data_IF_232160362197
#
_entry.id   IF_232160362197
#
_cell.length_a   1.000
_cell.length_b   1.000
_cell.length_c   1.000
_cell.angle_alpha   90.00
_cell.angle_beta   90.00
_cell.angle_gamma   90.00
#
_symmetry.space_group_name_H-M   'P 1'
#
loop_
_entity.id
_entity.type
_entity.pdbx_description
1 polymer ?
#
# COMPACT_ATOMS: atom_id res chain seq x y z
N UNK A 1 30.18 -39.71 -42.26
CA UNK A 1 29.33 -38.57 -41.75
C UNK A 1 29.10 -38.52 -40.96
N UNK A 2 28.63 -37.24 -40.21
CA UNK A 2 27.89 -37.07 -39.29
C UNK A 2 28.85 -37.12 -37.78
N UNK A 3 30.05 -36.40 -37.55
CA UNK A 3 30.61 -35.78 -35.82
C UNK A 3 29.50 -34.60 -35.76
N UNK A 4 28.27 -34.61 -35.13
CA UNK A 4 28.34 -33.11 -34.04
C UNK A 4 27.48 -33.56 -33.53
N UNK A 5 27.90 -33.70 -32.11
CA UNK A 5 27.47 -33.45 -30.64
C UNK A 5 28.82 -32.91 -29.36
N UNK A 6 27.81 -32.53 -29.11
CA UNK A 6 28.43 -30.99 -27.68
C UNK A 6 29.47 -30.04 -27.91
N UNK A 7 28.59 -28.44 -27.55
CA UNK A 7 28.89 -27.90 -27.05
C UNK A 7 27.77 -26.77 -27.34
N UNK A 8 26.68 -26.29 -26.65
CA UNK A 8 26.01 -25.46 -26.14
C UNK A 8 25.54 -25.53 -24.95
N UNK A 9 26.54 -25.24 -23.97
CA UNK A 9 26.32 -24.67 -22.69
C UNK A 9 27.28 -23.60 -22.06
N UNK A 10 26.89 -22.88 -21.26
CA UNK A 10 26.90 -21.82 -20.52
C UNK A 10 26.91 -20.33 -21.60
N UNK A 11 25.37 -19.70 -21.13
CA UNK A 11 24.95 -18.59 -22.01
C UNK A 11 23.81 -18.00 -20.79
N UNK A 12 23.74 -18.02 -20.11
CA UNK A 12 22.09 -17.70 -19.05
C UNK A 12 22.43 -17.40 -17.23
N UNK A 13 23.86 -16.28 -17.61
CA UNK A 13 23.75 -16.56 -15.83
C UNK A 13 24.39 -14.63 -16.27
N UNK A 14 23.50 -13.66 -16.60
CA UNK A 14 24.25 -12.09 -16.92
C UNK A 14 22.75 -11.03 -17.03
N UNK A 15 21.87 -11.22 -15.88
CA UNK A 15 20.76 -10.36 -16.17
C UNK A 15 19.75 -9.81 -14.69
N UNK A 16 21.42 -10.29 -13.43
CA UNK A 16 21.07 -9.53 -12.05
C UNK A 16 22.30 -8.41 -11.97
N UNK A 17 22.93 -7.97 -12.91
CA UNK A 17 24.04 -6.78 -12.75
C UNK A 17 23.54 -5.35 -12.62
N UNK A 18 22.38 -5.17 -12.97
CA UNK A 18 22.08 -3.80 -13.84
C UNK A 18 21.97 -2.70 -12.59
N UNK A 19 21.91 -3.22 -11.46
CA UNK A 19 21.64 -1.98 -10.22
C UNK A 19 23.04 -1.91 -9.57
N UNK A 20 23.90 -2.60 -9.67
CA UNK A 20 25.40 -2.69 -9.34
C UNK A 20 26.13 -1.82 -9.92
N UNK A 21 25.83 -1.00 -11.60
CA UNK A 21 26.77 -0.26 -11.93
C UNK A 21 26.67 0.77 -11.97
N UNK A 22 25.42 1.49 -10.93
CA UNK A 22 24.40 3.10 -10.98
C UNK A 22 25.86 3.45 -10.04
N UNK A 23 26.27 3.16 -8.79
CA UNK A 23 26.73 3.92 -7.64
C UNK A 23 28.41 3.82 -7.47
N UNK A 24 29.16 4.52 -7.36
CA UNK A 24 30.45 4.00 -7.63
C UNK A 24 30.77 3.45 -6.22
N UNK A 25 32.12 2.68 -6.36
CA UNK A 25 32.39 1.79 -5.23
C UNK A 25 32.56 2.69 -3.84
N UNK A 26 32.94 4.25 -3.95
CA UNK A 26 33.54 4.97 -2.82
C UNK A 26 32.01 5.87 -2.37
N UNK A 27 30.84 6.17 -3.45
CA UNK A 27 30.08 6.38 -2.68
C UNK A 27 29.08 5.39 -2.30
N UNK A 28 29.21 4.29 -2.55
CA UNK A 28 28.48 3.23 -1.85
C UNK A 28 29.58 2.93 -0.51
N UNK A 29 30.09 3.32 -0.23
CA UNK A 29 30.93 3.00 1.37
C UNK A 29 30.59 4.32 2.03
N UNK A 30 30.21 5.46 0.88
CA UNK A 30 29.91 6.58 1.99
C UNK A 30 28.33 6.15 2.41
N UNK A 31 27.44 6.08 1.39
CA UNK A 31 26.10 5.82 2.14
C UNK A 31 26.05 4.52 3.29
N UNK A 32 27.10 3.48 3.22
CA UNK A 32 27.33 2.60 4.47
C UNK A 32 27.11 3.04 5.53
N UNK A 33 28.73 3.79 5.37
CA UNK A 33 28.35 4.76 6.85
C UNK A 33 27.35 6.02 7.00
N UNK A 34 27.28 6.55 6.55
CA UNK A 34 25.30 7.32 6.33
C UNK A 34 24.50 5.93 7.18
N UNK A 35 24.26 5.15 6.43
CA UNK A 35 23.47 4.16 7.36
C UNK A 35 23.64 3.65 8.54
N UNK A 36 24.49 3.13 8.69
CA UNK A 36 24.78 2.74 10.21
C UNK A 36 24.21 4.11 11.37
N UNK A 37 24.90 5.36 11.08
CA UNK A 37 24.22 6.60 12.07
C UNK A 37 22.65 6.47 11.46
N UNK A 38 22.43 6.76 10.37
CA UNK A 38 21.13 6.52 10.10
C UNK A 38 20.07 5.23 10.94
N UNK A 39 20.75 4.11 11.17
CA UNK A 39 20.14 3.16 12.24
C UNK A 39 20.18 3.21 13.34
N UNK A 40 21.11 3.51 13.71
CA UNK A 40 21.22 4.19 15.24
C UNK A 40 20.08 5.18 15.57
N UNK A 41 20.18 6.13 14.58
CA UNK A 41 19.23 7.14 15.34
C UNK A 41 17.93 6.84 14.75
N UNK A 42 17.59 6.10 13.69
CA UNK A 42 16.06 5.60 14.20
C UNK A 42 15.97 4.74 14.93
N UNK A 43 16.64 4.11 15.33
CA UNK A 43 15.85 3.26 16.85
C UNK A 43 16.17 4.16 17.90
N UNK A 44 17.00 5.26 17.99
CA UNK A 44 16.79 6.24 19.07
C UNK A 44 15.78 7.04 19.06
N UNK A 45 15.17 7.38 18.01
CA UNK A 45 13.68 8.23 17.95
C UNK A 45 12.75 7.31 18.77
N UNK A 46 12.78 5.72 19.03
CA UNK A 46 11.67 4.94 18.84
C UNK A 46 11.39 4.73 20.84
N UNK A 47 13.04 4.06 20.80
CA UNK A 47 13.56 3.78 21.95
C UNK A 47 13.34 4.63 23.02
N UNK A 48 14.27 6.10 22.86
CA UNK A 48 14.45 6.89 24.03
C UNK A 48 12.98 7.26 24.51
N UNK A 49 13.69 7.42 26.15
CA UNK A 49 12.45 7.38 27.38
C UNK A 49 12.30 8.90 27.17
N UNK A 50 12.94 10.41 26.78
CA UNK A 50 12.66 11.56 27.03
C UNK A 50 12.06 12.14 25.61
N UNK A 51 11.37 12.71 25.47
CA UNK A 51 10.79 13.70 24.25
C UNK A 51 11.77 14.46 23.82
N UNK A 52 12.67 15.06 24.46
CA UNK A 52 13.71 15.80 24.34
C UNK A 52 15.28 14.87 23.54
N UNK A 53 15.59 14.19 23.95
CA UNK A 53 16.40 13.19 23.27
C UNK A 53 15.99 12.55 21.90
N UNK A 54 14.52 11.78 21.76
CA UNK A 54 13.86 11.37 20.44
C UNK A 54 14.09 12.66 19.39
N UNK A 55 13.71 14.12 20.01
CA UNK A 55 13.72 15.11 18.83
C UNK A 55 14.90 15.33 18.46
N UNK A 56 16.53 15.18 19.48
CA UNK A 56 17.48 15.49 19.18
C UNK A 56 18.08 14.30 17.92
N UNK A 57 17.24 13.24 18.02
CA UNK A 57 17.90 11.89 17.64
C UNK A 57 16.79 12.12 15.94
N UNK A 58 15.63 12.62 16.06
CA UNK A 58 15.02 13.00 14.79
C UNK A 58 15.49 14.03 14.01
N UNK A 59 16.47 15.18 14.70
CA UNK A 59 16.86 16.09 13.85
C UNK A 59 18.29 15.59 13.51
N UNK A 60 19.01 14.94 14.00
CA UNK A 60 20.53 14.23 13.72
C UNK A 60 19.88 13.34 12.22
N UNK A 61 19.17 12.29 12.97
CA UNK A 61 18.22 11.67 11.60
C UNK A 61 18.50 12.48 10.68
N UNK A 62 17.57 13.10 10.34
CA UNK A 62 17.07 13.88 9.30
C UNK A 62 18.14 15.01 8.65
N UNK A 63 18.83 15.55 9.24
CA UNK A 63 20.41 15.55 8.80
C UNK A 63 20.74 14.79 7.93
N UNK A 64 21.35 13.89 8.49
CA UNK A 64 22.14 12.43 8.37
C UNK A 64 21.66 12.27 6.87
N UNK A 65 20.05 11.74 6.72
CA UNK A 65 19.47 11.34 5.68
C UNK A 65 19.55 11.93 4.33
N UNK A 66 19.27 13.75 5.05
CA UNK A 66 19.46 14.37 3.67
C UNK A 66 21.25 14.22 2.95
N UNK A 67 21.78 14.31 3.50
CA UNK A 67 22.93 14.23 3.40
C UNK A 67 23.71 13.02 2.70
N UNK A 68 22.69 11.81 3.20
CA UNK A 68 22.87 10.35 2.68
C UNK A 68 22.42 10.34 0.73
N UNK A 69 21.42 11.16 0.56
CA UNK A 69 20.06 11.38 -0.51
C UNK A 69 21.26 12.30 -1.42
N UNK A 70 22.22 13.10 -0.84
CA UNK A 70 22.88 14.06 -1.56
C UNK A 70 23.88 13.35 -2.43
N UNK A 71 24.00 12.16 -2.10
CA UNK A 71 25.82 11.65 -2.78
C UNK A 71 24.47 10.64 -3.96
N UNK A 72 25.41 10.59 -5.48
CA UNK A 72 25.12 10.90 -6.42
C UNK A 72 24.96 9.38 -6.73
N UNK A 73 23.36 9.09 -7.29
CA UNK A 73 22.66 7.89 -7.43
C UNK A 73 22.33 7.26 -5.98
N UNK A 74 21.97 7.63 -4.98
CA UNK A 74 21.79 7.23 -3.80
C UNK A 74 20.02 6.79 -3.49
N UNK A 75 19.10 7.09 -5.08
CA UNK A 75 17.90 6.84 -5.33
C UNK A 75 17.88 4.81 -5.26
N UNK A 76 19.00 4.30 -5.50
CA UNK A 76 19.39 2.97 -5.92
C UNK A 76 20.09 2.37 -4.57
N UNK A 77 20.21 3.09 -3.39
CA UNK A 77 21.02 2.68 -2.43
C UNK A 77 19.31 2.03 -1.49
N UNK A 78 19.39 0.99 -0.99
CA UNK A 78 18.25 0.62 -0.49
C UNK A 78 18.20 1.38 1.04
N UNK A 79 18.76 1.22 1.76
CA UNK A 79 19.10 1.40 3.34
C UNK A 79 18.27 0.66 4.42
N UNK A 80 18.59 -1.34 3.73
CA UNK A 80 17.24 -1.51 4.51
C UNK A 80 18.20 -2.18 6.11
N UNK A 81 18.86 -1.41 6.54
CA UNK A 81 19.19 -1.15 8.22
C UNK A 81 18.80 -0.42 8.87
N UNK A 82 17.98 0.34 8.26
CA UNK A 82 17.15 1.88 8.33
C UNK A 82 15.79 1.29 9.44
N UNK A 83 15.57 1.10 10.39
CA UNK A 83 14.14 0.70 10.87
C UNK A 83 13.52 1.16 11.46
N UNK A 84 12.37 1.38 11.24
CA UNK A 84 10.94 1.96 12.23
C UNK A 84 11.11 3.30 11.10
N UNK A 85 11.56 3.27 10.06
CA UNK A 85 11.34 4.38 8.88
C UNK A 85 11.11 3.45 7.46
N UNK A 86 9.66 3.84 7.54
CA UNK A 86 9.12 3.31 6.12
C UNK A 86 9.86 4.42 4.49
N UNK A 87 10.24 3.15 4.07
CA UNK A 87 10.37 3.81 3.06
C UNK A 87 10.07 2.91 1.50
N UNK A 88 9.24 3.61 0.52
CA UNK A 88 8.53 2.52 -0.40
C UNK A 88 8.74 2.66 -1.81
N UNK A 89 9.06 1.97 -2.80
CA UNK A 89 9.49 2.73 -3.92
C UNK A 89 8.04 2.44 -4.90
N UNK A 90 7.51 3.54 -5.97
CA UNK A 90 6.65 3.66 -6.66
C UNK A 90 6.84 2.26 -7.51
N UNK A 91 6.42 1.56 -7.93
CA UNK A 91 5.93 0.45 -8.32
C UNK A 91 6.85 0.30 -10.01
N UNK A 92 7.05 2.10 -10.32
CA UNK A 92 7.63 2.08 -11.99
C UNK A 92 9.05 2.98 -11.63
N UNK A 93 9.25 2.56 -9.92
CA UNK A 93 10.60 3.16 -9.32
C UNK A 93 10.65 4.90 -10.17
N UNK A 94 9.94 5.43 -10.38
CA UNK A 94 9.67 6.95 -10.55
C UNK A 94 10.13 8.22 -9.53
N UNK A 95 9.84 7.40 -8.55
CA UNK A 95 10.17 7.87 -6.95
C UNK A 95 10.19 6.84 -6.12
N UNK A 96 10.45 7.20 -4.99
CA UNK A 96 10.56 6.81 -3.43
C UNK A 96 10.00 7.67 -2.36
N UNK A 97 9.13 7.18 -1.24
CA UNK A 97 9.06 7.72 -0.12
C UNK A 97 8.84 7.06 1.19
N UNK A 98 9.45 8.51 1.53
CA UNK A 98 9.93 8.32 3.23
C UNK A 98 9.24 8.58 4.32
N UNK A 99 8.55 7.76 4.90
CA UNK A 99 7.81 8.50 6.18
C UNK A 99 8.11 7.92 7.57
N UNK A 100 7.92 8.99 8.17
CA UNK A 100 8.17 8.26 9.83
C UNK A 100 7.29 8.43 10.73
N UNK A 101 7.66 8.16 12.00
CA UNK A 101 6.48 8.70 13.11
C UNK A 101 8.21 9.55 14.15
N UNK A 102 7.66 10.46 14.61
CA UNK A 102 7.95 11.13 15.66
C UNK A 102 6.75 11.33 16.50
N UNK A 103 7.68 10.54 18.28
CA UNK A 103 6.27 10.92 19.24
C UNK A 103 6.70 11.69 20.17
N UNK A 104 6.36 12.29 20.56
CA UNK A 104 6.37 13.61 21.47
C UNK A 104 5.92 13.04 23.10
N UNK A 105 4.66 12.66 23.34
CA UNK A 105 4.51 12.21 24.40
C UNK A 105 3.37 10.65 24.10
N UNK A 106 2.55 10.86 25.22
CA UNK A 106 1.78 9.63 24.69
C UNK A 106 0.47 9.73 23.62
N UNK A 107 -0.09 11.05 23.57
CA UNK A 107 -1.12 11.76 23.44
C UNK A 107 -1.12 12.32 21.69
N UNK A 108 0.25 12.91 21.65
CA UNK A 108 0.83 13.30 20.36
C UNK A 108 1.88 12.93 19.71
N UNK A 109 1.50 12.78 18.35
CA UNK A 109 2.83 12.18 17.56
C UNK A 109 3.01 13.01 16.39
N UNK A 110 3.72 13.06 15.75
CA UNK A 110 3.38 14.25 14.07
C UNK A 110 4.43 12.93 13.38
N UNK A 111 3.89 13.27 12.29
CA UNK A 111 4.38 12.27 11.08
C UNK A 111 5.26 13.08 10.21
N UNK A 112 6.41 12.67 9.53
CA UNK A 112 7.24 13.15 8.78
C UNK A 112 7.28 12.45 7.48
N UNK A 113 7.66 13.15 6.35
CA UNK A 113 7.99 12.61 5.20
C UNK A 113 8.61 13.48 3.97
N UNK A 114 9.04 12.32 3.16
CA UNK A 114 9.76 13.13 1.90
C UNK A 114 10.13 12.43 0.55
N UNK A 115 9.55 12.99 -0.72
CA UNK A 115 9.50 12.08 -1.65
C UNK A 115 11.00 12.43 -2.20
N UNK A 116 11.69 11.12 -2.79
CA UNK A 116 12.90 11.26 -3.36
C UNK A 116 12.65 10.92 -4.96
N UNK A 117 12.82 12.19 -5.72
CA UNK A 117 12.48 11.60 -7.50
C UNK A 117 14.01 11.05 -8.23
N UNK A 118 13.11 9.81 -8.68
CA UNK A 118 14.92 9.41 -9.52
C UNK A 118 15.34 10.42 -10.70
N UNK A 119 16.27 10.63 -10.63
CA UNK A 119 16.77 11.44 -11.73
C UNK A 119 17.54 10.95 -12.85
N UNK A 120 17.90 11.20 -14.12
CA UNK A 120 18.88 11.35 -15.28
C UNK A 120 20.49 10.92 -14.82
N UNK A 121 20.61 11.86 -14.33
CA UNK A 121 22.07 12.20 -13.41
C UNK A 121 22.06 11.65 -12.42
N UNK A 122 21.43 11.56 -11.58
CA UNK A 122 21.69 10.71 -10.50
C UNK A 122 21.82 12.03 -9.48
N UNK A 123 21.27 13.24 -9.45
CA UNK A 123 21.14 13.76 -8.86
C UNK A 123 20.18 13.98 -7.47
N UNK A 124 20.30 14.50 -6.31
CA UNK A 124 18.86 14.67 -5.65
C UNK A 124 17.65 15.38 -5.99
N UNK A 125 17.09 15.08 -6.19
CA UNK A 125 15.26 15.85 -6.38
C UNK A 125 14.65 15.27 -5.10
N UNK A 126 14.65 16.09 -4.17
CA UNK A 126 13.83 15.89 -2.55
C UNK A 126 12.78 16.80 -2.50
N UNK A 127 11.53 15.99 -2.42
CA UNK A 127 10.31 16.89 -2.10
C UNK A 127 9.88 16.69 -0.24
N UNK A 128 10.27 17.38 0.39
CA UNK A 128 9.58 17.43 1.96
C UNK A 128 8.38 17.57 2.03
N UNK A 129 7.74 16.96 2.79
CA UNK A 129 6.37 16.68 2.84
C UNK A 129 6.01 17.25 4.34
N UNK A 130 5.10 18.05 4.54
CA UNK A 130 5.18 18.72 6.38
C UNK A 130 3.72 18.25 6.58
N UNK A 131 3.65 17.57 7.43
CA UNK A 131 2.78 17.43 7.80
C UNK A 131 1.48 18.20 9.00
N UNK A 132 0.40 18.75 8.51
CA UNK A 132 -0.33 19.36 9.28
C UNK A 132 -1.71 19.04 9.98
N UNK A 133 -1.83 17.48 9.83
CA UNK A 133 -2.89 16.51 10.56
C UNK A 133 -3.46 17.57 11.95
N UNK A 134 -2.23 18.11 13.30
CA UNK A 134 -2.70 18.66 13.89
C UNK A 134 -3.89 19.98 14.12
N UNK A 135 -3.50 20.26 12.95
CA UNK A 135 -4.33 21.72 12.09
C UNK A 135 -5.80 21.53 11.52
N UNK A 136 -6.02 19.96 11.34
CA UNK A 136 -7.20 20.00 10.49
C UNK A 136 -8.31 18.85 11.02
N UNK A 137 -9.36 19.83 11.00
CA UNK A 137 -10.52 19.07 11.56
C UNK A 137 -11.04 17.98 10.71
N UNK A 138 -10.95 18.02 8.93
CA UNK A 138 -11.75 17.58 8.05
C UNK A 138 -10.53 17.06 7.02
N UNK A 139 -9.85 15.79 7.15
CA UNK A 139 -8.84 15.85 6.20
C UNK A 139 -8.95 14.94 5.15
N UNK A 140 -10.43 14.56 5.04
CA UNK A 140 -11.27 13.94 4.17
C UNK A 140 -11.73 14.61 3.10
N UNK A 141 -11.72 16.09 2.79
CA UNK A 141 -12.45 17.21 2.26
C UNK A 141 -11.73 17.86 1.19
N UNK A 142 -10.56 17.72 0.81
CA UNK A 142 -10.00 18.40 -0.06
C UNK A 142 -8.43 17.51 -0.22
N UNK A 143 -8.34 17.71 -1.73
CA UNK A 143 -6.79 17.71 -2.10
C UNK A 143 -6.01 18.47 -1.40
N UNK A 144 -4.62 18.18 -1.18
CA UNK A 144 -3.33 17.99 -0.26
C UNK A 144 -2.25 18.24 -1.05
N UNK A 145 -1.09 18.96 -0.85
CA UNK A 145 0.21 19.39 -1.34
C UNK A 145 1.05 18.82 -0.60
N UNK A 146 2.15 18.71 -0.86
CA UNK A 146 3.51 18.49 0.09
C UNK A 146 3.54 19.48 0.87
N UNK A 147 2.92 20.59 1.07
CA UNK A 147 3.03 21.91 2.14
C UNK A 147 2.01 21.88 3.10
N UNK A 148 0.95 20.83 2.89
CA UNK A 148 -0.33 20.91 3.90
C UNK A 148 -0.34 19.41 3.86
N UNK A 149 0.38 18.20 3.92
CA UNK A 149 0.29 16.92 3.62
C UNK A 149 -0.50 16.29 5.16
N UNK A 150 -1.10 15.53 4.67
CA UNK A 150 -2.09 14.55 5.59
C UNK A 150 -0.72 13.59 6.30
N UNK A 151 -0.62 13.50 7.96
CA UNK A 151 0.47 12.60 8.24
C UNK A 151 0.20 11.37 7.95
N UNK A 152 1.08 10.30 7.24
CA UNK A 152 0.83 9.07 7.75
C UNK A 152 1.61 8.24 7.21
N UNK A 153 2.21 7.28 8.01
CA UNK A 153 3.48 6.03 8.04
C UNK A 153 2.82 5.07 6.36
N UNK A 154 3.41 5.38 5.23
CA UNK A 154 3.00 4.59 4.48
C UNK A 154 3.80 2.88 4.43
N UNK A 155 2.94 1.86 4.36
CA UNK A 155 3.49 0.38 4.32
C UNK A 155 3.31 -0.07 2.71
N UNK A 156 2.22 0.55 2.27
CA UNK A 156 2.40 -0.10 0.43
C UNK A 156 1.79 1.10 -0.51
N UNK A 157 2.22 1.16 -1.41
CA UNK A 157 1.97 1.54 -3.10
C UNK A 157 1.28 0.82 -3.98
N UNK A 158 0.65 1.19 -4.60
CA UNK A 158 0.01 0.48 -5.62
C UNK A 158 -0.12 1.31 -6.86
N UNK A 159 0.20 1.01 -8.51
CA UNK A 159 0.07 1.86 -9.30
C UNK A 159 -1.17 1.95 -9.97
N UNK A 160 -1.74 2.67 -10.61
CA UNK A 160 -2.54 2.54 -11.52
C UNK A 160 -2.65 3.79 -12.89
N UNK A 161 -3.15 3.29 -13.75
CA UNK A 161 -3.37 4.80 -14.99
C UNK A 161 -4.56 5.15 -15.57
N UNK A 162 -4.74 6.03 -15.70
CA UNK A 162 -6.22 6.35 -16.77
C UNK A 162 -6.08 7.75 -17.41
N UNK A 163 -6.44 7.88 -18.16
CA UNK A 163 -5.92 8.59 -19.43
C UNK A 163 -4.96 9.49 -19.74
N UNK A 164 -3.88 8.28 -19.71
CA UNK A 164 -2.55 8.51 -19.84
C UNK A 164 -1.83 9.34 -18.53
N UNK A 165 -1.97 9.05 -17.50
CA UNK A 165 -1.74 9.57 -16.41
C UNK A 165 -1.49 8.51 -15.27
N UNK A 166 -0.17 8.63 -14.63
CA UNK A 166 -0.47 7.41 -13.92
C UNK A 166 -0.56 7.91 -12.43
N UNK A 167 -1.35 7.07 -11.38
CA UNK A 167 -2.02 7.84 -10.21
C UNK A 167 -1.03 6.42 -9.32
N UNK A 168 -0.98 6.87 -8.02
CA UNK A 168 -0.52 6.24 -6.52
C UNK A 168 -1.23 5.98 -6.06
N UNK A 169 -1.68 4.60 -5.57
CA UNK A 169 -2.34 4.62 -4.15
C UNK A 169 -1.88 4.41 -2.84
N UNK A 170 -1.53 5.36 -1.72
CA UNK A 170 -0.96 4.84 -0.98
C UNK A 170 -1.58 4.78 0.18
N UNK A 171 -0.94 3.37 0.61
CA UNK A 171 -2.08 3.11 1.93
C UNK A 171 -0.66 3.69 3.53
N UNK A 172 -1.27 4.27 4.49
CA UNK A 172 -0.79 4.49 5.32
C UNK A 172 -1.13 4.34 7.07
N UNK A 173 -0.58 4.29 8.08
CA UNK A 173 -1.28 4.07 9.08
C UNK A 173 -0.41 5.67 9.90
N UNK A 174 -1.34 5.97 10.63
CA UNK A 174 -1.68 7.13 11.60
C UNK A 174 -1.95 6.48 13.11
N UNK A 175 -1.03 6.50 14.25
CA UNK A 175 -1.44 6.31 15.82
C UNK A 175 -2.57 7.30 16.09
N UNK A 176 -3.13 8.34 15.55
CA UNK A 176 -3.83 8.96 15.77
C UNK A 176 -4.24 9.56 17.38
N UNK A 177 -4.45 8.52 18.33
CA UNK A 177 -4.59 9.33 19.64
C UNK A 177 -4.45 7.93 20.72
N UNK A 178 -3.92 7.93 22.00
CA UNK A 178 -4.44 6.78 22.79
C UNK A 178 -5.11 6.00 22.63
N UNK A 179 -6.04 6.20 22.03
CA UNK A 179 -7.66 5.29 22.19
C UNK A 179 -7.75 4.87 20.69
N UNK A 180 -7.18 5.16 19.93
CA UNK A 180 -7.33 4.61 18.40
C UNK A 180 -6.54 5.24 17.61
N UNK A 181 -6.49 4.19 16.32
CA UNK A 181 -5.14 4.07 15.12
C UNK A 181 -6.25 4.23 14.38
N UNK A 182 -5.60 5.02 13.30
CA UNK A 182 -5.58 5.39 12.00
C UNK A 182 -5.12 4.92 10.81
N UNK A 183 -5.85 3.59 9.71
CA UNK A 183 -5.72 3.62 8.30
C UNK A 183 -6.29 4.33 7.55
N UNK A 184 -4.74 5.05 6.55
CA UNK A 184 -5.50 5.70 5.26
C UNK A 184 -5.22 5.24 3.98
N UNK A 185 -5.99 5.24 3.10
CA UNK A 185 -6.29 5.00 1.85
C UNK A 185 -6.04 6.42 0.94
N UNK A 186 -5.26 6.72 -0.01
CA UNK A 186 -5.02 8.11 -0.63
C UNK A 186 -4.78 8.01 -1.69
N UNK A 187 -5.03 8.42 -2.96
CA UNK A 187 -4.56 8.61 -4.37
C UNK A 187 -3.47 9.89 -4.60
N UNK A 188 -2.13 9.74 -4.45
CA UNK A 188 -1.03 10.47 -4.96
C UNK A 188 -1.01 10.51 -6.50
N UNK A 189 -0.65 11.85 -7.10
CA UNK A 189 -0.50 11.97 -8.69
C UNK A 189 0.69 13.06 -8.35
N UNK A 190 1.56 13.40 -9.80
CA UNK A 190 2.34 14.72 -9.83
C UNK A 190 1.35 15.60 -10.95
N UNK A 191 1.27 16.62 -11.01
CA UNK A 191 1.18 17.52 -11.26
C UNK A 191 1.33 18.47 -12.69
N UNK A 192 1.17 19.24 -13.24
CA UNK A 192 2.25 19.60 -14.51
C UNK A 192 3.02 19.71 -13.83
N UNK A 193 3.51 20.56 -13.14
CA UNK A 193 4.67 21.02 -12.42
C UNK A 193 5.79 19.90 -11.63
N UNK A 194 5.74 18.61 -11.84
CA UNK A 194 6.21 17.37 -11.00
C UNK A 194 5.79 18.00 -9.33
N UNK A 195 4.93 18.28 -9.01
CA UNK A 195 4.41 18.77 -7.23
C UNK A 195 3.17 17.17 -7.38
N UNK A 196 3.86 16.88 -6.09
CA UNK A 196 2.40 15.99 -5.76
C UNK A 196 1.71 16.46 -5.09
N UNK A 197 0.48 15.83 -5.61
CA UNK A 197 -0.89 16.26 -5.07
C UNK A 197 -1.17 15.04 -4.26
N UNK A 198 -1.80 14.82 -3.12
CA UNK A 198 -2.05 14.09 -2.56
C UNK A 198 -3.89 13.82 -2.09
N UNK A 199 -4.76 12.96 -2.43
CA UNK A 199 -5.92 12.71 -2.42
C UNK A 199 -6.82 13.52 -3.83
N UNK A 200 -8.15 13.31 -3.96
CA UNK A 200 -8.80 13.87 -4.92
C UNK A 200 -10.14 13.01 -5.31
N UNK A 201 -10.78 13.43 -5.71
CA UNK A 201 -12.39 12.36 -6.18
C UNK A 201 -12.38 11.44 -6.48
N UNK A 202 -11.51 10.34 -5.83
CA UNK A 202 -11.14 8.93 -6.60
C UNK A 202 -11.79 8.01 -5.87
N UNK A 203 -12.09 8.28 -4.57
CA UNK A 203 -13.32 7.24 -4.23
C UNK A 203 -14.96 7.31 -4.42
N UNK A 204 -15.27 6.43 -5.01
CA UNK A 204 -16.83 6.54 -5.49
C UNK A 204 -17.97 5.70 -4.83
N UNK A 205 -18.82 5.82 -4.49
CA UNK A 205 -19.78 5.63 -3.51
C UNK A 205 -21.50 5.16 -4.25
N UNK A 206 -20.97 5.72 -5.69
CA UNK A 206 -22.19 5.49 -6.54
C UNK A 206 -23.13 4.22 -7.01
N UNK A 207 -22.34 3.10 -6.38
CA UNK A 207 -23.01 1.61 -6.86
C UNK A 207 -23.57 1.65 -5.28
N UNK A 208 -23.34 2.58 -4.36
CA UNK A 208 -24.45 2.12 -2.83
C UNK A 208 -25.44 2.46 -2.61
N UNK A 209 -26.00 1.55 -1.96
CA UNK A 209 -27.51 2.19 -1.92
C UNK A 209 -28.02 3.03 -0.96
N UNK A 210 -26.60 3.56 -0.55
CA UNK A 210 -26.83 4.97 0.40
C UNK A 210 -26.16 6.09 0.17
N UNK A 211 -26.78 6.95 -0.56
CA UNK A 211 -25.59 7.84 -1.03
C UNK A 211 -24.68 8.43 -0.18
N UNK A 212 -23.39 8.74 -0.20
CA UNK A 212 -22.23 8.57 0.68
C UNK A 212 -21.52 10.09 -0.20
N UNK A 213 -21.17 10.80 0.72
CA UNK A 213 -20.04 12.66 0.46
C UNK A 213 -19.01 11.97 -0.23
N UNK A 214 -18.37 12.08 -1.82
CA UNK A 214 -16.91 12.28 -1.88
C UNK A 214 -16.21 12.47 -1.07
N UNK A 215 -15.48 11.29 -1.02
CA UNK A 215 -14.10 11.55 0.37
C UNK A 215 -12.41 11.58 -0.66
N UNK A 216 -12.02 12.56 -0.38
CA UNK A 216 -10.66 12.49 -1.11
C UNK A 216 -9.89 11.60 -0.86
N UNK A 217 -10.08 11.33 0.63
CA UNK A 217 -9.11 10.17 0.81
C UNK A 217 -9.67 8.86 1.97
N UNK A 218 -10.20 7.74 1.79
CA UNK A 218 -10.32 6.91 2.70
C UNK A 218 -10.02 6.84 4.02
N UNK A 219 -10.39 6.89 5.07
CA UNK A 219 -9.98 6.42 6.08
C UNK A 219 -10.63 5.35 7.20
N UNK A 220 -10.30 4.73 8.17
CA UNK A 220 -10.62 4.06 8.92
C UNK A 220 -9.84 4.50 9.97
N UNK A 221 -10.84 4.36 11.45
CA UNK A 221 -10.26 4.80 12.56
C UNK A 221 -11.01 3.51 13.45
N UNK A 222 -10.46 2.71 14.52
CA UNK A 222 -10.06 1.96 15.49
C UNK A 222 -9.91 1.68 16.62
N UNK A 223 -10.12 1.06 17.47
CA UNK A 223 -9.61 1.00 18.86
C UNK A 223 -7.97 0.59 18.42
N UNK A 224 -7.80 1.20 19.74
CA UNK A 224 -6.36 0.69 19.34
C UNK A 224 -5.88 -1.03 19.96
N UNK A 225 -4.54 -1.46 19.25
CA UNK A 225 -4.20 -2.08 19.35
C UNK A 225 -4.64 -3.48 18.37
N UNK A 226 -6.66 -2.86 17.80
CA UNK A 226 -7.08 -3.94 17.01
C UNK A 226 -6.06 -3.73 15.89
N UNK A 227 -6.58 -5.16 14.81
CA UNK A 227 -5.91 -5.68 13.85
C UNK A 227 -6.87 -5.13 12.62
N UNK A 228 -6.77 -4.17 12.03
CA UNK A 228 -7.92 -4.18 11.25
C UNK A 228 -7.03 -4.32 9.27
N UNK A 229 -7.72 -4.86 8.72
CA UNK A 229 -7.32 -5.09 6.87
C UNK A 229 -7.49 -3.49 6.34
N UNK A 230 -6.99 -3.18 5.58
CA UNK A 230 -6.94 -2.17 4.57
C UNK A 230 -5.93 -2.36 3.64
N UNK A 231 -5.67 -2.53 3.17
CA UNK A 231 -4.68 -3.21 1.67
C UNK A 231 -5.31 -3.52 -0.21
N UNK A 232 -4.23 -3.55 -0.77
CA UNK A 232 -4.62 -4.18 -1.75
C UNK A 232 -3.92 -5.77 -2.19
N UNK A 233 -5.13 -6.34 -2.73
CA UNK A 233 -4.97 -7.79 -2.67
C UNK A 233 -4.70 -8.14 -4.51
N UNK A 234 -3.54 -7.92 -4.73
CA UNK A 234 -3.48 -8.37 -5.81
C UNK A 234 -4.28 -9.50 -6.77
N UNK A 235 -4.05 -10.49 -5.91
CA UNK A 235 -4.94 -11.36 -6.62
C UNK A 235 -6.53 -11.18 -6.96
N UNK A 236 -7.39 -10.34 -6.57
CA UNK A 236 -8.32 -9.86 -6.60
C UNK A 236 -8.48 -8.56 -7.75
N UNK A 237 -7.84 -7.85 -7.67
CA UNK A 237 -7.39 -6.80 -7.81
C UNK A 237 -8.49 -5.64 -7.28
N UNK A 238 -8.61 -5.61 -5.99
CA UNK A 238 -9.28 -4.71 -5.10
C UNK A 238 -8.35 -3.93 -3.85
N UNK A 239 -9.01 -2.75 -3.46
CA UNK A 239 -8.47 -2.57 -2.21
C UNK A 239 -9.23 -3.49 -1.08
N UNK A 240 -9.66 -4.35 -0.10
CA UNK A 240 -10.20 -4.95 0.65
C UNK A 240 -9.77 -4.28 2.05
N UNK A 241 -10.99 -3.70 2.56
CA UNK A 241 -11.12 -3.34 4.08
C UNK A 241 -11.91 -4.29 4.64
N UNK A 242 -11.72 -4.14 6.42
CA UNK A 242 -12.66 -5.03 7.33
C UNK A 242 -13.89 -4.17 7.46
N UNK A 243 -15.01 -4.25 7.03
CA UNK A 243 -16.35 -3.40 7.73
C UNK A 243 -15.92 -3.75 9.28
N UNK A 244 -15.92 -2.59 10.45
CA UNK A 244 -15.92 -2.22 11.54
C UNK A 244 -17.50 -1.79 11.99
N UNK A 245 -17.50 -1.97 13.53
CA UNK A 245 -18.56 -2.25 14.17
C UNK A 245 -18.07 -1.40 15.76
N UNK A 246 -18.74 -1.02 15.90
CA UNK A 246 -18.76 -0.51 17.71
C UNK A 246 -18.56 -1.82 18.76
N UNK A 247 -17.67 -2.14 19.43
CA UNK A 247 -17.82 -3.26 19.77
C UNK A 247 -18.91 -3.24 21.39
N UNK A 248 -18.94 -2.06 21.45
CA UNK A 248 -19.43 -0.86 22.84
C UNK A 248 -21.53 -0.72 22.47
N UNK A 249 -21.75 -1.04 21.51
CA UNK A 249 -23.08 0.05 20.83
C UNK A 249 -22.66 1.32 21.01
N UNK A 250 -21.67 1.94 20.65
CA UNK A 250 -21.48 3.58 20.63
C UNK A 250 -20.65 4.03 19.65
N UNK A 251 -21.76 3.99 18.18
CA UNK A 251 -21.24 4.71 16.88
C UNK A 251 -20.20 5.45 16.81
N UNK A 252 -20.66 6.60 17.48
CA UNK A 252 -20.14 8.00 17.27
C UNK A 252 -18.43 7.84 18.06
N UNK A 253 -18.03 6.91 18.53
CA UNK A 253 -16.86 6.67 19.26
C UNK A 253 -16.53 5.78 18.26
N UNK A 254 -15.32 6.20 17.95
CA UNK A 254 -14.75 5.52 16.58
C UNK A 254 -13.65 4.56 17.32
N UNK A 255 -13.50 4.96 18.30
CA UNK A 255 -12.33 4.06 19.08
C UNK A 255 -12.37 2.78 19.86
N UNK A 256 -14.09 2.99 19.69
CA UNK A 256 -14.99 1.26 19.64
C UNK A 256 -14.72 0.53 19.18
N UNK A 257 -14.48 0.96 17.65
CA UNK A 257 -14.60 -0.18 16.51
C UNK A 257 -13.45 -1.07 16.16
N UNK A 258 -14.00 -2.06 16.37
CA UNK A 258 -13.25 -3.55 15.65
C UNK A 258 -14.54 -4.11 14.50
N UNK A 259 -13.35 -4.99 13.85
CA UNK A 259 -13.75 -5.62 12.55
C UNK A 259 -14.77 -7.01 13.45
N UNK A 260 -15.82 -7.29 12.09
CA UNK A 260 -16.97 -7.81 12.56
C UNK A 260 -16.89 -9.40 11.29
N UNK A 261 -15.44 -9.30 10.63
CA UNK A 261 -15.12 -10.49 9.92
C UNK A 261 -16.29 -10.55 8.20
N UNK A 262 -16.88 -9.31 8.46
CA UNK A 262 -16.90 -8.96 6.93
C UNK A 262 -16.06 -8.27 6.24
N UNK A 263 -16.23 -7.83 4.75
CA UNK A 263 -14.98 -6.76 3.92
C UNK A 263 -16.23 -6.47 2.71
N UNK A 264 -15.67 -4.99 2.83
CA UNK A 264 -15.71 -4.32 2.40
C UNK A 264 -14.55 -3.95 0.92
N UNK A 265 -14.81 -3.69 0.01
CA UNK A 265 -14.07 -3.76 -0.78
C UNK A 265 -14.37 -2.24 -1.98
N UNK A 266 -12.78 -2.04 -2.85
CA UNK A 266 -12.54 -0.97 -3.98
C UNK A 266 -11.69 -1.69 -5.01
N UNK A 267 -12.96 -1.36 -6.08
CA UNK A 267 -12.13 -1.49 -7.25
C UNK A 267 -11.81 -0.71 -8.35
N UNK A 268 -10.24 -0.26 -9.04
CA UNK A 268 -10.38 0.68 -9.65
C UNK A 268 -11.19 0.65 -11.73
N UNK A 269 -11.88 1.46 -11.47
CA UNK A 269 -12.75 1.57 -12.34
C UNK A 269 -12.49 3.12 -12.97
N UNK A 270 -12.84 3.26 -14.39
CA UNK A 270 -13.26 5.25 -14.80
C UNK A 270 -12.14 5.73 -14.07
N UNK A 271 -11.06 5.58 -13.65
CA UNK A 271 -9.98 6.24 -13.00
C UNK A 271 -10.57 6.81 -11.45
N UNK A 272 -11.16 5.71 -10.56
CA UNK A 272 -11.74 5.93 -9.66
C UNK A 272 -11.33 4.61 -8.65
N UNK A 273 -11.64 4.76 -7.44
CA UNK A 273 -11.68 3.49 -6.49
C UNK A 273 -13.25 3.11 -6.19
N UNK A 274 -13.94 2.10 -6.73
CA UNK A 274 -15.66 2.21 -6.57
C UNK A 274 -15.95 1.18 -5.64
N UNK A 275 -16.52 1.84 -4.85
CA UNK A 275 -16.68 1.14 -3.28
C UNK A 275 -17.76 -0.22 -3.86
N UNK A 276 -17.52 -1.29 -2.88
CA UNK A 276 -18.26 -2.97 -3.06
C UNK A 276 -18.92 -2.95 -1.83
N UNK A 277 -19.53 -2.74 -1.36
CA UNK A 277 -19.90 -2.81 0.02
C UNK A 277 -19.83 -4.37 0.64
N UNK A 278 -19.94 -5.60 -0.07
CA UNK A 278 -19.65 -6.76 0.18
C UNK A 278 -18.70 -7.49 -1.12
N UNK A 279 -17.16 -7.82 -0.06
CA UNK A 279 -16.37 -8.14 -1.26
C UNK A 279 -16.61 -9.47 -1.73
N UNK A 280 -17.10 -10.16 -0.38
CA UNK A 280 -17.21 -11.90 -0.69
C UNK A 280 -19.26 -12.03 -0.58
N UNK A 281 -19.51 -12.40 -1.63
CA UNK A 281 -21.04 -12.67 -2.02
C UNK A 281 -21.45 -14.39 -1.57
N UNK A 282 -20.34 -15.02 -1.34
CA UNK A 282 -20.62 -16.23 -0.19
C UNK A 282 -21.95 -16.45 0.27
N UNK A 283 -23.03 -16.68 -0.82
CA UNK A 283 -24.38 -17.39 -0.17
C UNK A 283 -24.13 -18.95 -0.18
N UNK A 284 -23.40 -18.93 1.24
CA UNK A 284 -24.01 -20.44 2.04
C UNK A 284 -25.46 -20.84 1.61
N UNK A 285 -25.67 -22.11 0.47
CA UNK A 285 -27.08 -22.94 0.50
C UNK A 285 -28.04 -23.38 2.03
N UNK A 286 -28.27 -22.43 2.92
CA UNK A 286 -29.47 -22.51 3.84
C UNK A 286 -30.39 -23.85 3.87
N UNK A 287 -30.84 -24.35 3.16
CA UNK A 287 -31.83 -25.08 2.62
C UNK A 287 -31.45 -26.53 3.04
N UNK A 288 -31.84 -26.74 4.20
CA UNK A 288 -31.86 -28.18 4.86
C UNK A 288 -30.83 -28.27 5.67
N UNK A 289 -29.85 -27.33 6.08
CA UNK A 289 -29.45 -27.37 7.32
C UNK A 289 -29.62 -26.84 8.84
N UNK A 290 -29.34 -27.55 9.62
CA UNK A 290 -29.67 -27.44 11.32
C UNK A 290 -28.79 -25.47 11.16
N UNK A 291 -29.60 -24.52 11.87
CA UNK A 291 -29.41 -23.81 11.95
C UNK A 291 -28.21 -23.24 13.05
N UNK A 292 -27.88 -24.09 13.94
CA UNK A 292 -26.75 -23.93 14.90
C UNK A 292 -25.35 -24.53 14.31
N UNK A 293 -25.14 -25.35 13.30
CA UNK A 293 -24.15 -25.95 12.96
C UNK A 293 -23.60 -25.31 11.40
N UNK A 294 -24.48 -25.07 10.56
CA UNK A 294 -23.64 -24.75 9.68
C UNK A 294 -23.46 -26.42 8.35
N UNK A 295 -23.02 -26.10 7.05
CA UNK A 295 -22.26 -27.29 6.85
C UNK A 295 -20.72 -26.43 6.26
N UNK A 296 -19.96 -26.89 7.03
CA UNK A 296 -18.31 -26.41 6.51
C UNK A 296 -18.34 -26.45 5.01
N UNK A 297 -17.47 -25.06 4.07
CA UNK A 297 -17.29 -25.49 2.91
C UNK A 297 -16.81 -26.96 2.74
N UNK A 298 -17.52 -27.73 1.39
CA UNK A 298 -17.53 -28.68 1.17
C UNK A 298 -16.02 -28.58 0.04
N UNK A 299 -14.96 -29.29 0.30
CA UNK A 299 -14.24 -28.93 -0.99
C UNK A 299 -14.92 -29.75 -2.12
N UNK A 300 -14.72 -29.46 -3.34
CA UNK A 300 -15.14 -29.81 -4.59
C UNK A 300 -13.97 -30.57 -5.43
N UNK A 301 -13.90 -31.97 -4.84
CA UNK A 301 -12.67 -32.41 -5.50
C UNK A 301 -12.88 -33.34 -6.57
N UNK A 302 -11.88 -33.01 -7.48
CA UNK A 302 -11.99 -33.53 -8.96
C UNK A 302 -11.72 -34.97 -8.48
N UNK A 303 -11.82 -35.73 -7.69
CA UNK A 303 -11.48 -37.35 -7.30
C UNK A 303 -12.60 -37.85 -7.32
N UNK A 304 -13.48 -38.83 -7.12
CA UNK A 304 -14.54 -39.44 -6.16
C UNK A 304 -13.58 -40.07 -4.67
N UNK A 305 -14.84 -40.82 -3.96
CA UNK A 305 -14.34 -41.30 -2.81
C UNK A 305 -13.23 -42.21 -2.93
N UNK A 306 -13.14 -43.08 -4.41
CA UNK A 306 -12.53 -44.11 -5.02
C UNK A 306 -10.86 -43.39 -5.26
N UNK A 307 -10.93 -42.28 -5.51
CA UNK A 307 -9.59 -42.21 -6.15
C UNK A 307 -9.68 -41.57 -7.21
N UNK A 308 -10.99 -41.76 -8.40
CA UNK A 308 -10.88 -42.00 -9.45
C UNK A 308 -11.56 -40.21 -9.81
N UNK A 309 -10.84 -39.73 -11.16
CA UNK A 309 -11.67 -38.58 -11.87
C UNK A 309 -12.87 -38.25 -12.29
N UNK A 310 -13.48 -37.44 -11.46
CA UNK A 310 -14.96 -37.12 -12.17
C UNK A 310 -14.52 -36.60 -13.22
N UNK A 311 -14.52 -37.44 -14.92
CA UNK A 311 -14.61 -36.77 -16.14
C UNK A 311 -15.61 -35.79 -15.95
N UNK A 312 -16.81 -35.98 -15.52
CA UNK A 312 -18.02 -35.05 -15.89
C UNK A 312 -17.59 -33.87 -15.32
N UNK A 313 -16.98 -33.52 -14.21
CA UNK A 313 -16.85 -32.56 -13.59
C UNK A 313 -15.62 -31.85 -14.04
N UNK A 314 -14.87 -32.81 -14.68
CA UNK A 314 -13.66 -31.98 -15.22
C UNK A 314 -14.03 -31.21 -16.64
N UNK A 315 -15.04 -32.30 -17.49
CA UNK A 315 -15.72 -31.07 -18.66
C UNK A 315 -15.93 -29.76 -18.44
N UNK A 316 -16.82 -29.69 -17.22
CA UNK A 316 -17.86 -29.07 -16.72
C UNK A 316 -16.83 -27.78 -16.48
N UNK A 317 -15.58 -27.84 -15.60
CA UNK A 317 -14.75 -27.01 -15.10
C UNK A 317 -14.30 -26.73 -16.88
N UNK A 318 -13.15 -27.45 -17.67
CA UNK A 318 -13.12 -26.75 -18.74
C UNK A 318 -13.58 -26.19 -19.64
N UNK A 319 -15.28 -26.46 -19.76
CA UNK A 319 -16.15 -25.68 -20.74
C UNK A 319 -16.24 -24.46 -19.75
N UNK A 320 -16.31 -24.24 -18.83
CA UNK A 320 -16.57 -23.01 -17.39
C UNK A 320 -15.29 -22.24 -18.14
N UNK A 321 -13.98 -23.17 -18.04
CA UNK A 321 -12.86 -21.99 -18.40
C UNK A 321 -12.76 -21.37 -19.58
N UNK A 322 -13.11 -22.43 -20.84
CA UNK A 322 -12.92 -22.05 -21.74
C UNK A 322 -14.27 -20.70 -22.31
N UNK A 323 -15.06 -21.05 -21.64
CA UNK A 323 -16.06 -19.74 -21.78
C UNK A 323 -15.80 -18.11 -21.50
N UNK A 324 -14.79 -18.59 -19.49
CA UNK A 324 -13.90 -16.62 -19.63
C UNK A 324 -12.98 -16.55 -20.33
N UNK A 325 -12.52 -17.63 -20.95
CA UNK A 325 -11.39 -16.83 -22.36
C UNK A 325 -11.76 -16.72 -23.61
N UNK A 326 -13.10 -16.47 -24.01
CA UNK A 326 -13.65 -16.07 -25.03
C UNK A 326 -13.18 -14.58 -24.88
N UNK A 327 -12.87 -13.91 -25.91
CA UNK A 327 -12.80 -12.36 -26.18
C UNK A 327 -14.03 -12.03 -26.65
N UNK A 328 -14.73 -10.56 -25.74
CA UNK A 328 -15.68 -9.78 -26.13
C UNK A 328 -15.50 -9.52 -27.66
N UNK A 329 -15.79 -10.16 -28.43
CA UNK A 329 -15.85 -8.96 -29.68
C UNK A 329 -17.08 -8.10 -29.90
N UNK A 330 -16.29 -7.07 -29.86
CA UNK A 330 -17.17 -5.87 -30.23
C UNK A 330 -18.14 -5.42 -31.11
N UNK A 331 -18.70 -5.23 -30.76
CA UNK A 331 -20.43 -4.58 -31.14
C UNK A 331 -19.98 -3.20 -32.13
N UNK A 332 -19.69 -3.34 -33.40
CA UNK A 332 -19.36 -2.58 -34.10
C UNK A 332 -21.14 -2.50 -35.44
N UNK A 333 -21.38 -1.44 -35.16
CA UNK A 333 -23.06 -1.26 -36.21
C UNK A 333 -23.85 -0.69 -35.19
N UNK A 334 -23.96 0.76 -35.67
CA UNK A 334 -24.30 1.50 -37.32
C UNK A 334 -23.91 2.53 -36.52
#
# INVERSE_FOLDING_TARGET
MNKIAVKLGLLLLLSYTSQAQLISAGDKRKLREKEDTLKEYAMYMITDTTTADRMISDSIFTRTLVRALQIKNSFYYPFDSVQGVSRLYAPDSSFRIFTWNMQFDDYYCRQKGAIQMRTKDGSLKLLPLRDVSEFTDKAEDSARSRSNWIGAIYYNIIKTQYNNRNYYTLFGIDYNTVMSTKKWVEVMYFDQKGEPVFGGPFFSYAQDSIPQPTAYRFSLEFKKDTRVLLNYISDLGVILSDHLISETDEPDHKWTYIPDGDNEAFKWEGGKWVHIDKAFDYKVDMRGIDPYLGNPPVEDPLLDKNGNTNQKKLEEKSEKNKAKEKPKTGNNGD
#
